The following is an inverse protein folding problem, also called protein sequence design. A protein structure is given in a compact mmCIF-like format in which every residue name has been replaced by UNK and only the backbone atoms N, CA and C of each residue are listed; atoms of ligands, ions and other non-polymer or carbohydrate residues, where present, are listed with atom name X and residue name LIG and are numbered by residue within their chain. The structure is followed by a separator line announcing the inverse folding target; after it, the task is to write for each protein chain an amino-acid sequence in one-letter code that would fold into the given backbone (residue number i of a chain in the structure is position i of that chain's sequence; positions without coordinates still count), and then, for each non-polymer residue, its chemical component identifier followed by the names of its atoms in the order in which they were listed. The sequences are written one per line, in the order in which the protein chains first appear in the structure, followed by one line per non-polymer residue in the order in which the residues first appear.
data_IF_397785457149
#
_entry.id   IF_397785457149
#
_cell.length_a   1.000
_cell.length_b   1.000
_cell.length_c   1.000
_cell.angle_alpha   90.00
_cell.angle_beta   90.00
_cell.angle_gamma   90.00
#
_symmetry.space_group_name_H-M   'P 1'
#
loop_
_entity.id
_entity.type
_entity.pdbx_description
1 polymer ?
#
# COMPACT_ATOMS: atom_id res chain seq x y z
N UNK A 1 7.46 30.78 -25.43
CA UNK A 1 7.00 29.45 -24.87
C UNK A 1 7.18 28.08 -26.12
N UNK A 2 6.86 28.72 -27.11
CA UNK A 2 7.02 27.24 -27.91
C UNK A 2 8.06 26.72 -28.03
N UNK A 3 8.82 26.82 -28.18
CA UNK A 3 10.33 26.26 -28.33
C UNK A 3 10.85 25.57 -26.77
N UNK A 4 10.67 26.10 -25.81
CA UNK A 4 10.99 25.69 -24.67
C UNK A 4 10.00 24.18 -24.42
N UNK A 5 8.75 24.27 -24.89
CA UNK A 5 7.56 23.10 -24.98
C UNK A 5 7.73 21.62 -26.10
N UNK A 6 8.50 22.87 -27.16
CA UNK A 6 8.74 21.28 -28.12
C UNK A 6 9.83 20.91 -27.96
N UNK A 7 11.14 21.56 -27.56
CA UNK A 7 12.33 20.75 -26.85
C UNK A 7 11.56 19.74 -25.86
N UNK A 8 10.66 20.24 -25.24
CA UNK A 8 10.81 18.86 -23.65
C UNK A 8 9.62 17.94 -24.14
N UNK A 9 8.70 18.53 -25.58
CA UNK A 9 8.10 17.22 -26.20
C UNK A 9 9.35 15.99 -26.45
N UNK A 10 10.64 17.15 -27.50
CA UNK A 10 10.76 15.68 -28.01
C UNK A 10 11.73 14.79 -26.79
N UNK A 11 11.82 14.98 -25.50
CA UNK A 11 12.23 14.18 -24.50
C UNK A 11 11.30 13.24 -24.21
N UNK A 12 10.02 13.43 -24.24
CA UNK A 12 9.02 12.64 -24.02
C UNK A 12 9.33 11.28 -25.09
N UNK A 13 9.85 10.44 -24.95
CA UNK A 13 10.27 9.28 -25.51
C UNK A 13 9.77 8.21 -25.50
N UNK A 14 9.32 7.54 -24.38
CA UNK A 14 8.00 6.96 -23.92
C UNK A 14 6.85 7.18 -23.61
N UNK A 15 6.01 7.26 -24.52
CA UNK A 15 4.44 7.33 -24.52
C UNK A 15 3.26 6.49 -23.56
N UNK A 16 2.72 6.93 -22.82
CA UNK A 16 2.08 5.80 -21.99
C UNK A 16 0.74 5.87 -23.15
N UNK A 17 0.21 4.02 -23.22
CA UNK A 17 -0.95 4.18 -24.07
C UNK A 17 -2.44 4.09 -23.57
N UNK A 18 -3.00 4.49 -22.85
CA UNK A 18 -3.60 4.83 -21.69
C UNK A 18 -5.21 5.63 -22.66
N UNK A 19 -4.33 6.46 -23.82
CA UNK A 19 -5.30 7.50 -24.01
C UNK A 19 -5.88 7.93 -22.92
N UNK A 20 -7.15 8.74 -22.61
CA UNK A 20 -7.21 9.87 -21.89
C UNK A 20 -7.25 9.31 -20.51
N UNK A 21 -7.09 7.97 -20.50
CA UNK A 21 -7.75 7.32 -19.26
C UNK A 21 -5.92 7.87 -18.31
N UNK A 22 -6.36 8.28 -16.74
CA UNK A 22 -5.11 7.91 -16.00
C UNK A 22 -4.40 6.85 -15.50
N UNK A 23 -3.08 7.01 -14.91
CA UNK A 23 -2.72 5.49 -14.54
C UNK A 23 -3.25 5.53 -13.25
N UNK A 24 -4.18 6.33 -12.18
CA UNK A 24 -4.65 5.89 -11.00
C UNK A 24 -5.96 5.21 -11.53
N UNK A 25 -6.87 5.77 -12.38
CA UNK A 25 -7.71 5.10 -12.62
C UNK A 25 -7.94 3.80 -12.98
N UNK A 26 -7.17 3.58 -14.16
CA UNK A 26 -6.33 2.05 -14.66
C UNK A 26 -5.81 0.97 -13.75
N UNK A 27 -5.32 2.16 -12.34
CA UNK A 27 -5.09 1.08 -10.93
C UNK A 27 -5.96 0.47 -10.48
N UNK A 28 -7.42 1.41 -9.99
CA UNK A 28 -8.04 1.28 -9.10
C UNK A 28 -9.26 0.35 -10.06
N UNK A 29 -9.19 0.38 -11.06
CA UNK A 29 -10.08 -0.64 -12.42
C UNK A 29 -9.84 -2.22 -12.14
N UNK A 30 -7.96 -2.01 -12.05
CA UNK A 30 -7.57 -3.33 -12.47
C UNK A 30 -7.94 -4.06 -10.82
N UNK A 31 -7.08 -2.73 -9.91
CA UNK A 31 -7.69 -3.69 -8.17
C UNK A 31 -8.70 -4.07 -7.62
N UNK A 32 -9.44 -3.32 -8.41
CA UNK A 32 -11.07 -3.43 -8.05
C UNK A 32 -11.51 -4.87 -8.90
N UNK A 33 -11.44 -5.19 -10.07
CA UNK A 33 -11.29 -6.59 -10.64
C UNK A 33 -10.85 -7.74 -10.29
N UNK A 34 -9.35 -7.75 -9.65
CA UNK A 34 -8.41 -8.34 -8.97
C UNK A 34 -8.40 -8.76 -7.80
N UNK A 35 -9.26 -7.40 -7.00
CA UNK A 35 -9.06 -7.61 -5.46
C UNK A 35 -7.34 -7.82 -4.88
N UNK A 36 -6.54 -7.73 -5.23
CA UNK A 36 -5.48 -7.53 -5.14
C UNK A 36 -5.05 -5.75 -5.83
N UNK A 37 -3.81 -5.53 -4.87
CA UNK A 37 -3.27 -4.36 -4.97
C UNK A 37 -2.15 -4.42 -6.36
N UNK A 38 -1.94 -3.24 -7.18
CA UNK A 38 -0.93 -2.99 -8.28
C UNK A 38 0.04 -2.30 -7.57
N UNK A 39 1.41 -2.80 -8.23
CA UNK A 39 2.77 -2.06 -7.73
C UNK A 39 3.00 -0.91 -8.88
N UNK A 40 3.80 -0.29 -8.70
CA UNK A 40 4.01 1.07 -9.97
C UNK A 40 4.83 -0.04 -11.19
N UNK A 41 5.82 -1.24 -10.54
CA UNK A 41 6.25 -1.61 -11.54
C UNK A 41 5.49 -2.41 -12.42
N UNK A 42 4.45 -3.07 -12.10
CA UNK A 42 3.28 -4.07 -12.62
C UNK A 42 2.34 -3.44 -13.35
N UNK A 43 2.43 -2.23 -12.53
CA UNK A 43 1.49 -0.73 -14.05
C UNK A 43 2.21 -0.30 -15.07
N UNK A 44 3.58 -0.31 -15.02
CA UNK A 44 4.48 -0.04 -15.90
C UNK A 44 3.63 -0.82 -17.47
N UNK A 45 4.49 -1.90 -17.83
CA UNK A 45 3.99 -2.13 -18.66
C UNK A 45 2.59 -2.40 -19.00
N UNK A 46 1.57 -2.01 -18.24
CA UNK A 46 0.15 -2.04 -18.39
C UNK A 46 0.06 -0.75 -19.18
N UNK A 47 0.79 0.38 -18.82
CA UNK A 47 0.81 1.49 -19.57
C UNK A 47 1.31 1.91 -20.66
N UNK A 48 2.68 1.18 -20.61
CA UNK A 48 3.36 1.18 -21.96
C UNK A 48 3.09 0.35 -23.12
N UNK A 49 2.54 -0.88 -23.16
CA UNK A 49 1.63 -1.50 -23.58
C UNK A 49 0.72 -1.57 -24.51
N UNK A 50 0.70 -1.22 -26.02
CA UNK A 50 -0.77 -1.29 -27.03
C UNK A 50 -1.43 -2.48 -26.96
N UNK A 51 -2.70 -2.18 -27.71
CA UNK A 51 -3.78 -3.14 -27.38
C UNK A 51 -3.29 -4.88 -28.20
N UNK A 52 -2.25 -4.81 -29.11
CA UNK A 52 -1.73 -5.69 -29.80
C UNK A 52 -1.08 -6.62 -28.53
N UNK A 53 -0.70 -5.73 -27.34
CA UNK A 53 0.67 -6.44 -26.13
C UNK A 53 2.03 -6.07 -26.82
N UNK A 54 2.19 -5.88 -27.24
CA UNK A 54 3.36 -5.12 -28.29
C UNK A 54 4.08 -3.67 -27.31
N UNK A 55 4.94 -3.43 -27.15
CA UNK A 55 5.61 -2.13 -26.16
C UNK A 55 5.31 -0.92 -27.19
N UNK A 56 5.24 0.03 -26.73
CA UNK A 56 5.37 1.74 -27.62
C UNK A 56 6.87 1.79 -28.11
N UNK A 57 8.27 0.76 -27.95
CA UNK A 57 9.23 1.35 -28.34
C UNK A 57 10.23 0.58 -27.49
N UNK A 58 11.10 -0.05 -28.04
CA UNK A 58 12.55 -1.08 -27.36
C UNK A 58 12.39 -0.35 -26.04
N UNK A 59 13.00 1.01 -25.78
CA UNK A 59 13.44 1.43 -24.16
C UNK A 59 12.46 1.12 -23.52
N UNK A 60 10.75 1.23 -23.63
CA UNK A 60 9.77 0.49 -23.10
C UNK A 60 10.03 -0.73 -22.54
N UNK A 61 10.15 -1.70 -23.50
CA UNK A 61 10.08 -3.08 -23.43
C UNK A 61 11.66 -3.12 -22.27
N UNK A 62 12.99 -2.68 -22.39
CA UNK A 62 14.02 -3.08 -21.51
C UNK A 62 13.57 -2.39 -20.64
N UNK A 63 13.05 -1.12 -20.17
CA UNK A 63 12.72 -0.44 -18.81
C UNK A 63 12.15 -1.86 -18.02
N UNK A 64 10.82 -2.01 -18.46
CA UNK A 64 9.83 -2.94 -18.45
C UNK A 64 10.65 -4.77 -18.00
N UNK A 65 12.09 -4.80 -18.36
CA UNK A 65 12.61 -6.22 -18.02
C UNK A 65 13.10 -6.05 -16.88
N UNK A 66 13.92 -3.97 -16.93
CA UNK A 66 14.71 -3.89 -15.53
C UNK A 66 13.98 -3.77 -14.89
N UNK A 67 12.88 -3.20 -14.48
CA UNK A 67 11.70 -3.47 -13.49
C UNK A 67 11.54 -4.84 -12.88
N UNK A 68 10.89 -5.90 -13.81
CA UNK A 68 11.10 -6.88 -13.32
C UNK A 68 12.32 -8.00 -12.67
N UNK A 69 13.06 -7.68 -13.07
CA UNK A 69 14.52 -8.15 -12.78
C UNK A 69 14.45 -7.09 -11.05
N UNK A 70 14.79 -6.31 -11.56
CA UNK A 70 14.93 -5.36 -9.68
C UNK A 70 13.64 -5.65 -8.64
N UNK A 71 12.51 -6.05 -9.11
CA UNK A 71 11.33 -6.43 -8.35
C UNK A 71 11.47 -7.62 -7.32
N UNK A 72 12.84 -8.52 -8.27
CA UNK A 72 12.37 -9.88 -8.04
C UNK A 72 13.94 -10.04 -6.87
N UNK A 73 14.39 -8.62 -6.76
CA UNK A 73 15.75 -8.81 -6.26
C UNK A 73 14.94 -8.17 -4.66
N UNK A 74 14.62 -6.84 -5.12
CA UNK A 74 14.35 -6.18 -3.94
C UNK A 74 13.08 -6.37 -3.12
N UNK A 75 12.84 -6.50 -1.60
CA UNK A 75 11.66 -6.69 -0.87
C UNK A 75 10.52 -5.61 -1.05
N UNK A 76 10.88 -4.25 -0.87
CA UNK A 76 10.12 -3.28 -1.64
C UNK A 76 9.90 -3.00 -2.81
N UNK A 77 8.46 -2.66 -3.18
CA UNK A 77 7.93 -2.96 -4.55
C UNK A 77 7.97 -1.49 -5.06
N UNK A 78 8.30 -0.42 -3.97
CA UNK A 78 8.03 1.02 -4.90
C UNK A 78 9.82 1.69 -4.99
N UNK A 79 10.40 0.86 -4.44
CA UNK A 79 12.14 0.72 -4.73
C UNK A 79 12.59 0.95 -5.64
N UNK A 80 12.24 -0.21 -6.16
CA UNK A 80 12.69 -1.13 -7.86
C UNK A 80 12.36 0.34 -8.82
N UNK A 81 11.11 1.09 -8.99
CA UNK A 81 10.86 2.31 -9.81
C UNK A 81 11.82 2.83 -9.52
N UNK A 82 11.64 3.73 -8.30
CA UNK A 82 12.64 4.90 -8.11
C UNK A 82 14.39 4.33 -8.44
N UNK A 83 15.12 3.57 -7.84
CA UNK A 83 16.45 2.49 -8.69
C UNK A 83 16.04 3.23 -9.73
N UNK A 84 14.88 2.96 -10.91
CA UNK A 84 15.07 2.48 -12.19
C UNK A 84 15.32 3.93 -12.66
N UNK A 85 14.27 4.71 -12.55
CA UNK A 85 14.28 6.16 -12.87
C UNK A 85 14.44 7.23 -12.66
N UNK A 86 15.51 6.55 -11.20
CA UNK A 86 15.87 8.19 -10.70
C UNK A 86 14.86 8.64 -9.14
N UNK A 87 15.33 9.55 -8.45
CA UNK A 87 14.91 9.61 -7.11
C UNK A 87 13.52 11.10 -8.12
N UNK A 88 12.16 10.62 -7.20
CA UNK A 88 11.61 11.44 -7.42
C UNK A 88 11.40 13.10 -7.36
N UNK A 89 10.98 13.85 -7.90
CA UNK A 89 10.55 15.52 -7.88
C UNK A 89 9.99 15.57 -6.46
N UNK A 90 9.99 16.91 -6.23
CA UNK A 90 9.13 17.90 -5.32
C UNK A 90 8.05 17.57 -5.67
N UNK A 91 6.95 17.15 -5.02
CA UNK A 91 5.51 17.87 -5.73
C UNK A 91 5.10 16.87 -6.56
N UNK A 92 5.53 15.51 -6.89
CA UNK A 92 5.42 14.85 -8.14
C UNK A 92 5.80 13.50 -7.83
N UNK A 93 4.67 12.38 -7.92
CA UNK A 93 5.41 11.59 -8.08
C UNK A 93 4.88 10.24 -8.80
N UNK A 94 5.75 9.98 -10.16
CA UNK A 94 5.72 9.14 -10.84
C UNK A 94 5.26 8.06 -11.26
N UNK A 95 4.03 7.64 -12.17
CA UNK A 95 3.25 6.33 -12.11
C UNK A 95 2.21 5.98 -11.27
N UNK A 96 1.88 6.84 -10.34
CA UNK A 96 0.88 6.72 -9.59
C UNK A 96 -0.78 7.26 -10.14
N UNK A 97 -0.33 8.03 -10.77
CA UNK A 97 -1.32 8.66 -11.52
C UNK A 97 -2.20 10.00 -10.85
N UNK A 98 -1.30 10.52 -9.67
CA UNK A 98 -2.06 11.68 -8.79
C UNK A 98 -1.11 12.46 -9.11
N UNK A 99 -1.41 13.76 -9.37
CA UNK A 99 -0.93 15.04 -8.40
C UNK A 99 -0.52 15.01 -7.09
N UNK A 100 0.02 13.93 -6.95
CA UNK A 100 0.31 14.05 -4.96
C UNK A 100 1.31 14.07 -4.45
N UNK A 101 1.91 15.28 -3.70
CA UNK A 101 3.11 15.80 -3.44
C UNK A 101 3.73 14.11 -2.45
N UNK A 102 5.07 14.17 -2.83
CA UNK A 102 6.04 13.02 -2.63
C UNK A 102 5.84 12.94 -0.63
N UNK A 103 5.04 13.86 -0.14
CA UNK A 103 4.66 13.65 1.66
C UNK A 103 3.71 13.07 2.00
N UNK A 104 2.49 12.63 0.90
CA UNK A 104 1.20 12.18 0.89
C UNK A 104 1.76 10.28 0.96
N UNK A 105 2.87 10.10 -0.47
CA UNK A 105 3.32 8.59 -0.54
C UNK A 105 4.03 8.10 -0.02
N UNK A 106 5.20 9.07 0.64
CA UNK A 106 6.34 8.61 1.00
C UNK A 106 6.40 9.07 2.44
N UNK A 107 5.83 8.36 3.96
CA UNK A 107 5.72 8.31 5.07
C UNK A 107 7.50 9.29 5.89
N UNK A 108 7.69 9.95 4.98
CA UNK A 108 9.02 10.15 5.40
C UNK A 108 8.85 11.60 6.62
N UNK A 109 9.17 11.07 7.96
CA UNK A 109 9.00 11.72 9.17
C UNK A 109 9.68 13.10 8.69
N UNK A 110 9.35 14.27 8.50
CA UNK A 110 9.95 15.62 8.73
C UNK A 110 8.60 16.57 8.10
N UNK A 111 8.21 17.38 9.35
CA UNK A 111 7.15 18.67 9.45
C UNK A 111 7.84 19.51 8.22
N UNK A 112 7.39 20.13 7.28
CA UNK A 112 7.22 21.84 6.85
C UNK A 112 5.89 21.95 6.04
N UNK A 113 5.42 22.61 6.47
CA UNK A 113 3.68 23.29 6.40
C UNK A 113 3.87 23.74 4.55
N UNK A 114 2.45 23.77 4.23
CA UNK A 114 1.81 25.38 3.78
C UNK A 114 0.59 24.78 2.38
N UNK A 115 -0.34 24.70 2.83
CA UNK A 115 -1.62 25.04 2.06
C UNK A 115 -1.59 23.48 1.56
N UNK A 116 -2.97 23.00 2.14
CA UNK A 116 -3.68 21.69 1.88
C UNK A 116 -4.97 22.29 0.39
N UNK A 117 -4.63 22.25 -0.82
CA UNK A 117 -5.73 22.11 -1.65
C UNK A 117 -6.31 20.87 -1.73
N UNK A 118 -7.01 20.74 -1.19
CA UNK A 118 -8.30 19.49 -0.71
C UNK A 118 -8.48 18.97 -2.65
N UNK A 119 -7.98 18.11 -3.43
CA UNK A 119 -8.77 17.22 -4.15
C UNK A 119 -8.40 15.75 -3.58
N UNK A 120 -9.40 15.34 -2.58
CA UNK A 120 -9.11 13.89 -2.29
C UNK A 120 -10.25 13.35 -2.76
N UNK A 121 -10.13 12.51 -3.54
CA UNK A 121 -10.96 11.05 -3.60
C UNK A 121 -11.71 10.94 -2.17
N UNK A 122 -12.70 11.00 -1.49
CA UNK A 122 -13.41 10.71 -0.15
C UNK A 122 -12.73 9.41 0.35
N UNK A 123 -11.84 9.49 0.97
CA UNK A 123 -11.38 8.19 1.52
C UNK A 123 -12.77 8.55 2.98
N UNK A 124 -13.22 7.91 3.05
CA UNK A 124 -14.66 8.76 4.31
C UNK A 124 -14.10 7.99 5.56
N UNK A 125 -13.06 8.79 6.10
CA UNK A 125 -12.84 8.76 7.44
C UNK A 125 -13.69 8.41 8.52
N UNK A 126 -14.96 9.25 8.63
CA UNK A 126 -16.11 8.56 9.47
C UNK A 126 -16.64 7.29 9.03
N UNK A 127 -16.45 6.22 7.96
CA UNK A 127 -16.95 5.31 7.81
C UNK A 127 -15.61 4.60 8.27
N UNK A 128 -14.17 4.73 8.39
CA UNK A 128 -12.96 3.76 9.31
C UNK A 128 -13.76 4.07 10.25
N UNK A 129 -13.37 5.22 11.24
CA UNK A 129 -14.22 5.55 12.47
C UNK A 129 -15.06 4.45 13.11
N UNK A 130 -16.72 4.60 12.35
CA UNK A 130 -17.48 3.86 12.60
C UNK A 130 -17.22 1.97 12.53
N UNK A 131 -16.04 1.58 11.58
CA UNK A 131 -15.41 0.17 11.52
C UNK A 131 -14.81 0.05 13.06
N UNK A 132 -13.84 0.99 13.52
CA UNK A 132 -13.12 0.95 14.69
C UNK A 132 -14.04 0.63 15.57
N UNK A 133 -14.90 1.44 15.76
CA UNK A 133 -15.81 1.32 16.73
C UNK A 133 -16.43 0.01 16.97
N UNK A 134 -16.71 -0.77 15.98
CA UNK A 134 -17.67 -1.96 15.97
C UNK A 134 -17.25 -2.75 16.05
N UNK A 135 -15.78 -2.66 15.65
CA UNK A 135 -14.87 -3.83 15.86
C UNK A 135 -14.32 -3.87 17.73
N UNK A 136 -14.70 -2.79 18.19
CA UNK A 136 -14.16 -2.39 19.44
C UNK A 136 -15.31 -3.22 20.68
N UNK A 137 -16.76 -2.46 19.78
CA UNK A 137 -17.79 -3.06 20.80
C UNK A 137 -17.45 -4.68 20.36
N UNK A 138 -17.05 -5.36 19.44
CA UNK A 138 -17.10 -7.03 18.72
C UNK A 138 -16.22 -7.77 19.97
N UNK A 139 -14.98 -6.34 20.04
CA UNK A 139 -13.61 -7.25 20.74
C UNK A 139 -14.66 -7.58 22.48
N UNK A 140 -14.87 -6.62 23.03
CA UNK A 140 -15.99 -6.73 24.33
C UNK A 140 -16.65 -7.91 24.23
N UNK A 141 -17.93 -7.84 23.62
CA UNK A 141 -18.47 -8.97 23.12
C UNK A 141 -17.73 -10.43 23.30
N UNK A 142 -16.92 -10.38 22.78
CA UNK A 142 -15.81 -11.63 22.71
C UNK A 142 -14.97 -11.93 23.89
N UNK A 143 -14.86 -10.98 24.66
CA UNK A 143 -14.41 -11.00 25.92
C UNK A 143 -15.24 -11.74 26.72
N UNK A 144 -16.84 -10.96 26.70
CA UNK A 144 -17.36 -11.03 28.00
C UNK A 144 -18.11 -12.89 27.61
N UNK A 145 -18.71 -13.43 26.45
CA UNK A 145 -18.58 -14.42 25.93
C UNK A 145 -17.73 -15.52 26.71
N UNK A 146 -16.06 -15.21 26.41
CA UNK A 146 -15.20 -15.87 26.98
C UNK A 146 -15.43 -16.07 28.81
N UNK A 147 -15.64 -15.06 29.15
CA UNK A 147 -15.72 -15.01 30.64
C UNK A 147 -17.00 -16.03 30.69
N UNK A 148 -17.72 -15.71 30.34
CA UNK A 148 -19.56 -16.55 30.30
C UNK A 148 -18.78 -18.25 30.40
N UNK A 149 -18.33 -18.40 29.02
CA UNK A 149 -18.03 -19.96 28.67
C UNK A 149 -16.82 -20.54 29.98
N UNK A 150 -15.92 -19.69 30.11
CA UNK A 150 -15.48 -20.45 31.26
C UNK A 150 -15.81 -20.22 32.45
N UNK A 151 -16.82 -19.35 33.26
CA UNK A 151 -17.46 -19.61 34.20
C UNK A 151 -18.56 -20.97 34.02
N UNK A 152 -18.98 -21.34 32.70
CA UNK A 152 -20.03 -22.21 32.94
C UNK A 152 -19.23 -23.56 32.71
N UNK A 153 -17.74 -23.56 32.29
CA UNK A 153 -17.62 -24.64 32.27
C UNK A 153 -16.57 -24.96 33.75
N UNK A 154 -16.07 -24.43 34.12
CA UNK A 154 -15.81 -24.58 35.51
C UNK A 154 -16.76 -24.95 36.43
N UNK A 155 -18.22 -23.60 36.46
CA UNK A 155 -18.90 -23.96 37.37
C UNK A 155 -20.42 -24.84 37.85
N UNK A 156 -20.28 -25.12 35.94
CA UNK A 156 -21.75 -25.94 35.57
C UNK A 156 -21.50 -27.69 35.35
N UNK A 157 -20.02 -27.64 35.11
CA UNK A 157 -19.65 -28.67 33.87
C UNK A 157 -18.00 -29.02 35.01
N UNK A 158 -18.01 -28.81 35.92
CA UNK A 158 -16.93 -29.31 37.07
C UNK A 158 -15.60 -29.52 36.50
N UNK A 159 -15.66 -28.36 35.12
CA UNK A 159 -13.69 -27.90 34.59
C UNK A 159 -13.49 -28.92 33.62
N UNK A 160 -14.61 -30.00 32.94
CA UNK A 160 -14.92 -30.77 31.87
C UNK A 160 -15.49 -30.23 30.99
N UNK A 161 -14.46 -29.98 29.95
CA UNK A 161 -14.91 -29.37 28.35
C UNK A 161 -15.16 -31.14 27.78
N UNK A 162 -16.81 -30.67 27.17
CA UNK A 162 -17.17 -31.92 26.39
C UNK A 162 -16.41 -32.29 25.52
N UNK A 163 -16.24 -33.79 24.84
CA UNK A 163 -15.09 -34.14 24.44
C UNK A 163 -15.30 -33.71 22.79
N UNK A 164 -16.28 -33.32 22.45
CA UNK A 164 -17.07 -32.90 20.65
C UNK A 164 -16.06 -31.17 20.65
N UNK A 165 -15.97 -30.64 21.78
CA UNK A 165 -15.30 -29.29 21.61
C UNK A 165 -13.68 -29.40 21.30
N UNK A 166 -13.26 -29.52 20.17
CA UNK A 166 -11.92 -29.38 19.59
C UNK A 166 -11.29 -28.14 20.80
N UNK A 167 -10.14 -28.44 21.38
CA UNK A 167 -9.35 -27.14 21.84
C UNK A 167 -8.04 -27.08 20.93
N UNK A 168 -8.44 -25.92 20.19
CA UNK A 168 -7.51 -25.33 18.74
C UNK A 168 -6.78 -25.04 20.19
N UNK A 169 -5.42 -25.38 20.11
CA UNK A 169 -3.82 -24.53 20.96
C UNK A 169 -3.97 -23.36 20.57
N UNK A 170 -3.86 -22.78 21.06
CA UNK A 170 -3.27 -21.04 20.56
C UNK A 170 -2.01 -21.13 21.01
N UNK A 171 -1.65 -21.55 19.40
CA UNK A 171 0.00 -21.17 19.30
C UNK A 171 0.82 -19.47 19.28
N UNK A 172 0.68 -19.08 20.57
CA UNK A 172 1.57 -18.11 21.06
C UNK A 172 1.54 -16.87 19.55
N UNK A 173 0.92 -16.04 19.88
CA UNK A 173 1.41 -14.55 19.89
C UNK A 173 1.58 -13.50 21.11
N UNK A 174 2.72 -14.02 21.48
CA UNK A 174 3.06 -13.14 22.75
C UNK A 174 3.37 -11.37 22.39
N UNK A 175 2.44 -10.48 22.83
CA UNK A 175 3.12 -8.88 23.36
C UNK A 175 4.33 -9.42 23.96
N UNK A 176 5.33 -8.87 23.23
CA UNK A 176 6.50 -8.19 23.87
C UNK A 176 6.23 -7.16 24.58
N UNK A 177 6.84 -6.71 25.36
CA UNK A 177 6.51 -4.88 26.10
C UNK A 177 8.36 -4.65 25.59
N UNK A 178 7.60 -3.23 25.05
CA UNK A 178 8.89 -1.95 24.63
C UNK A 178 9.57 -1.42 25.68
N UNK A 179 10.03 -2.34 26.40
CA UNK A 179 11.25 -1.57 27.34
C UNK A 179 12.04 -0.28 26.73
N UNK A 180 11.83 0.71 27.45
CA UNK A 180 12.39 2.47 26.99
C UNK A 180 13.84 1.97 27.68
N UNK A 181 14.78 2.67 26.34
CA UNK A 181 16.34 2.73 26.97
C UNK A 181 16.70 3.04 28.06
N UNK A 182 18.02 3.57 28.53
CA UNK A 182 18.98 4.17 29.19
C UNK A 182 20.32 4.16 28.46
N UNK A 183 20.34 5.33 27.89
CA UNK A 183 21.77 5.93 27.42
C UNK A 183 22.99 5.17 28.10
N UNK A 184 24.07 5.30 27.47
CA UNK A 184 25.48 4.80 28.12
C UNK A 184 26.21 5.14 27.12
N UNK A 185 27.19 6.19 27.85
CA UNK A 185 28.47 6.93 27.68
C UNK A 185 29.23 6.14 26.98
N UNK A 186 30.23 6.21 25.77
CA UNK A 186 31.25 5.64 25.28
C UNK A 186 32.45 6.17 26.00
N UNK A 187 33.09 5.48 26.32
CA UNK A 187 34.91 5.86 26.70
C UNK A 187 35.81 6.38 25.38
#
# INVERSE_FOLDING_TARGET
MCEKNASNREKQTISHTLGSKTIARKKHELETANKRVFTRAEMYPISHKKKDGSFVNDEAREKSEQLTLLQANESSTDDAYVKLFGKEHPGRVRGVGFGVCPSQVMKSSNSFGGVSSSCNHDFDMAKVRSMEVELQENKATIYLLQAQVTYFINHCMGGKVPHDFSTATNNGVVDSPIETRPSSTIP
#
